data_IF_466647647325
#
_entry.id   IF_466647647325
#
_cell.length_a   1.000
_cell.length_b   1.000
_cell.length_c   1.000
_cell.angle_alpha   90.00
_cell.angle_beta   90.00
_cell.angle_gamma   90.00
#
_symmetry.space_group_name_H-M   'P 1'
#
loop_
_entity.id
_entity.type
_entity.pdbx_description
1 polymer ?
#
# COMPACT_ATOMS: atom_id res chain seq x y z
N UNK A 1 -20.38 23.30 -7.81
CA UNK A 1 -20.09 22.03 -8.18
C UNK A 1 -18.43 21.56 -8.75
N UNK A 2 -17.71 22.94 -9.26
CA UNK A 2 -16.26 22.80 -9.92
C UNK A 2 -15.56 23.35 -8.48
N UNK A 3 -15.74 24.59 -8.12
CA UNK A 3 -15.32 24.76 -6.69
C UNK A 3 -15.44 23.93 -5.33
N UNK A 4 -16.21 23.00 -5.58
CA UNK A 4 -16.20 21.92 -4.26
C UNK A 4 -14.98 21.09 -4.78
N UNK A 5 -15.23 20.67 -6.17
CA UNK A 5 -13.93 19.50 -6.61
C UNK A 5 -12.45 19.84 -6.20
N UNK A 6 -12.15 21.12 -6.47
CA UNK A 6 -11.03 21.68 -6.77
C UNK A 6 -11.03 22.18 -5.26
N UNK A 7 -11.60 22.64 -4.03
CA UNK A 7 -11.55 22.20 -2.42
C UNK A 7 -10.97 20.89 -2.30
N UNK A 8 -11.53 20.07 -2.51
CA UNK A 8 -12.01 18.88 -2.21
C UNK A 8 -10.71 18.44 -2.55
N UNK A 9 -10.21 18.32 -3.83
CA UNK A 9 -8.84 18.38 -3.98
C UNK A 9 -7.55 19.02 -3.17
N UNK A 10 -7.43 20.23 -3.10
CA UNK A 10 -6.99 20.89 -2.55
C UNK A 10 -6.50 20.51 -1.20
N UNK A 11 -7.82 20.19 -0.01
CA UNK A 11 -7.70 19.38 1.21
C UNK A 11 -7.05 17.92 1.26
N UNK A 12 -7.26 17.30 0.29
CA UNK A 12 -6.58 15.88 0.09
C UNK A 12 -5.11 16.08 -0.10
N UNK A 13 -4.51 17.11 -0.60
CA UNK A 13 -3.56 16.99 -1.50
C UNK A 13 -2.64 17.65 -0.17
N UNK A 14 -3.06 18.77 0.86
CA UNK A 14 -2.52 19.20 1.93
C UNK A 14 -2.52 18.26 2.77
N UNK A 15 -3.78 17.54 3.16
CA UNK A 15 -3.47 15.92 4.12
C UNK A 15 -2.29 15.00 3.66
N UNK A 16 -2.64 14.77 2.41
CA UNK A 16 -1.44 13.68 2.07
C UNK A 16 0.09 14.14 1.24
N UNK A 17 0.33 15.59 1.90
CA UNK A 17 1.71 15.78 1.86
C UNK A 17 2.23 15.82 3.86
N UNK A 18 1.12 15.89 4.87
CA UNK A 18 1.18 15.43 6.08
C UNK A 18 1.37 14.12 6.65
N UNK A 19 0.64 13.49 5.21
CA UNK A 19 0.50 12.12 5.66
C UNK A 19 0.95 10.83 4.44
N UNK A 20 2.12 11.18 3.87
CA UNK A 20 2.52 10.42 3.09
C UNK A 20 2.91 9.19 2.99
N UNK A 21 2.08 8.85 1.78
CA UNK A 21 1.91 7.30 1.39
C UNK A 21 3.67 6.93 1.63
N UNK A 22 3.43 5.71 1.47
CA UNK A 22 4.62 5.27 2.00
C UNK A 22 5.40 4.94 0.30
N UNK A 23 5.13 4.66 -1.06
CA UNK A 23 5.38 4.64 -2.26
C UNK A 23 6.13 5.85 -2.09
N UNK A 24 5.03 7.16 -2.04
CA UNK A 24 5.83 8.26 -2.13
C UNK A 24 7.03 8.71 -0.76
N UNK A 25 7.04 8.40 0.09
CA UNK A 25 7.88 8.00 1.19
C UNK A 25 9.14 7.73 0.40
N UNK A 26 9.34 6.25 -0.02
CA UNK A 26 10.49 5.61 -0.68
C UNK A 26 11.05 6.57 -1.79
N UNK A 27 9.76 7.43 -2.33
CA UNK A 27 10.15 7.81 -3.78
C UNK A 27 10.79 9.02 -3.64
N UNK A 28 10.55 9.81 -2.39
CA UNK A 28 11.36 10.81 -2.03
C UNK A 28 12.43 10.76 -1.56
N UNK A 29 12.23 9.84 -0.46
CA UNK A 29 14.06 9.41 -0.53
C UNK A 29 14.74 9.08 -1.05
N UNK A 30 14.62 8.47 -2.22
CA UNK A 30 15.34 7.54 -3.36
C UNK A 30 15.84 8.91 -4.14
N UNK A 31 14.99 10.04 -4.45
CA UNK A 31 15.32 11.29 -5.07
C UNK A 31 16.72 11.97 -4.56
N UNK A 32 16.04 12.62 -3.27
CA UNK A 32 16.92 12.70 -2.31
C UNK A 32 18.13 12.47 -2.01
N UNK A 33 17.99 10.97 -1.73
CA UNK A 33 20.02 10.00 -1.92
C UNK A 33 20.35 10.21 -3.42
N UNK A 34 19.76 10.53 -4.49
CA UNK A 34 20.35 10.63 -6.01
C UNK A 34 20.81 11.88 -6.38
N UNK A 35 20.06 12.58 -5.83
CA UNK A 35 20.10 14.30 -5.88
C UNK A 35 21.95 14.52 -5.27
N UNK A 36 21.91 13.99 -4.05
CA UNK A 36 23.28 13.76 -3.40
C UNK A 36 24.15 13.58 -3.81
N UNK A 37 24.02 12.46 -4.78
CA UNK A 37 25.31 11.56 -5.70
C UNK A 37 25.19 12.21 -7.38
N UNK A 38 24.56 13.55 -7.35
CA UNK A 38 24.31 13.83 -8.90
C UNK A 38 23.70 13.02 -9.70
N UNK A 39 22.83 12.06 -9.25
CA UNK A 39 22.08 11.14 -10.12
C UNK A 39 20.90 11.02 -10.44
N UNK A 40 20.49 11.47 -11.89
CA UNK A 40 19.15 12.04 -12.26
C UNK A 40 17.87 10.96 -12.68
N UNK A 41 18.06 10.17 -12.57
CA UNK A 41 17.36 8.82 -13.33
C UNK A 41 17.92 7.40 -12.01
N UNK A 42 16.73 7.43 -11.54
CA UNK A 42 16.57 6.23 -10.41
C UNK A 42 15.16 6.05 -10.49
N UNK A 43 14.44 4.74 -10.24
CA UNK A 43 13.21 4.30 -9.94
C UNK A 43 13.17 3.44 -8.86
N UNK A 44 12.42 3.28 -7.73
CA UNK A 44 11.63 2.82 -7.42
C UNK A 44 11.58 1.04 -7.76
N UNK A 45 11.27 1.02 -9.06
CA UNK A 45 10.94 -0.49 -9.50
C UNK A 45 11.96 -0.86 -10.53
N UNK A 46 13.17 -0.22 -10.42
CA UNK A 46 14.79 -0.51 -11.07
C UNK A 46 15.19 -1.93 -10.43
N UNK A 47 15.55 -2.67 -11.26
CA UNK A 47 15.97 -4.26 -11.01
C UNK A 47 17.17 -4.25 -10.25
N UNK A 48 17.42 -5.11 -9.74
CA UNK A 48 19.09 -5.26 -8.80
C UNK A 48 18.91 -6.58 -8.53
N UNK A 49 19.84 -7.18 -8.98
CA UNK A 49 20.18 -9.43 -9.19
C UNK A 49 21.39 -9.42 -7.98
N UNK A 50 21.14 -9.87 -7.21
CA UNK A 50 22.28 -10.23 -5.64
C UNK A 50 22.10 -11.47 -6.37
N UNK A 51 23.59 -11.96 -5.87
CA UNK A 51 24.20 -13.20 -6.06
C UNK A 51 24.52 -13.66 -4.76
N UNK A 52 23.76 -15.42 -4.55
CA UNK A 52 24.38 -15.61 -3.19
C UNK A 52 25.16 -16.86 -3.39
N UNK A 53 26.03 -17.22 -2.40
CA UNK A 53 27.11 -18.28 -2.61
C UNK A 53 27.06 -19.20 -1.30
N UNK A 54 26.85 -20.15 -1.10
CA UNK A 54 26.99 -21.12 0.26
C UNK A 54 28.38 -21.05 0.75
N UNK A 55 29.07 -20.84 2.06
CA UNK A 55 30.56 -21.25 2.32
C UNK A 55 30.44 -21.67 3.63
N UNK A 56 31.56 -22.37 3.57
CA UNK A 56 32.02 -23.53 4.90
C UNK A 56 33.63 -22.77 5.10
N UNK A 57 33.88 -23.05 6.42
CA UNK A 57 35.35 -22.55 6.96
C UNK A 57 36.03 -24.11 7.04
N UNK A 58 35.18 -24.99 6.92
CA UNK A 58 35.84 -26.67 6.62
C UNK A 58 35.80 -26.73 4.94
N UNK A 59 36.59 -27.03 4.95
CA UNK A 59 37.44 -27.72 3.21
C UNK A 59 36.48 -28.72 2.66
N UNK A 60 36.54 -29.77 3.47
CA UNK A 60 35.74 -31.34 3.20
C UNK A 60 34.51 -30.48 2.72
N UNK A 61 33.74 -29.76 4.08
CA UNK A 61 32.17 -29.68 3.76
C UNK A 61 31.72 -28.83 2.64
N UNK A 62 33.00 -27.50 2.31
CA UNK A 62 32.75 -26.58 1.00
C UNK A 62 32.50 -27.13 -0.04
N UNK A 63 33.05 -28.86 -0.20
CA UNK A 63 33.22 -29.39 -1.86
C UNK A 63 31.26 -30.47 -1.61
N UNK A 64 30.62 -30.36 -0.64
CA UNK A 64 29.38 -30.69 -0.27
C UNK A 64 28.64 -30.00 -0.12
N UNK A 65 28.93 -28.78 0.06
CA UNK A 65 28.21 -27.57 0.45
C UNK A 65 27.74 -26.76 -0.81
N UNK A 66 28.41 -26.98 -1.67
CA UNK A 66 28.01 -26.71 -3.07
C UNK A 66 27.16 -27.07 -3.92
N UNK A 67 27.14 -28.52 -3.23
CA UNK A 67 26.15 -29.50 -3.83
C UNK A 67 24.76 -29.43 -3.20
N UNK A 68 24.67 -29.46 -1.94
CA UNK A 68 23.54 -29.18 -1.02
C UNK A 68 22.92 -27.93 -1.34
N UNK A 69 23.53 -26.77 -1.12
CA UNK A 69 23.35 -25.64 -1.56
C UNK A 69 23.98 -24.76 -2.58
N UNK A 70 23.46 -24.88 -4.00
CA UNK A 70 23.87 -24.33 -4.48
C UNK A 70 24.05 -23.15 -5.22
N UNK A 71 24.93 -22.07 -5.88
CA UNK A 71 24.42 -20.29 -6.08
C UNK A 71 22.94 -20.17 -6.38
N UNK A 72 22.82 -19.45 -5.83
CA UNK A 72 21.35 -18.42 -6.54
C UNK A 72 21.16 -17.20 -6.86
N UNK A 73 20.77 -16.91 -7.34
CA UNK A 73 20.55 -15.86 -7.90
C UNK A 73 18.80 -15.11 -7.71
N UNK A 74 19.06 -13.91 -6.95
CA UNK A 74 17.28 -13.13 -6.75
C UNK A 74 17.59 -11.99 -7.34
N UNK A 75 16.83 -11.80 -7.94
CA UNK A 75 16.28 -10.21 -7.92
C UNK A 75 14.95 -9.32 -7.35
N UNK A 76 15.38 -8.28 -7.09
CA UNK A 76 14.62 -7.23 -6.38
C UNK A 76 14.43 -6.02 -6.65
N UNK A 77 13.62 -5.24 -6.93
CA UNK A 77 13.55 -4.12 -6.98
C UNK A 77 13.82 -3.11 -5.57
N UNK A 78 14.31 -1.74 -6.69
CA UNK A 78 15.25 -1.15 -5.56
C UNK A 78 13.81 -0.63 -3.74
N UNK A 79 12.68 -1.08 -4.38
CA UNK A 79 11.86 -0.76 -3.17
C UNK A 79 11.82 -1.72 -2.56
N UNK A 80 12.20 -3.12 -2.86
CA UNK A 80 12.08 -3.98 -2.35
C UNK A 80 13.01 -4.22 -1.03
N UNK A 81 14.67 -3.68 -1.69
CA UNK A 81 15.48 -3.94 -0.69
C UNK A 81 15.21 -2.49 0.42
N UNK A 82 14.71 -1.41 -0.03
CA UNK A 82 14.82 -0.17 0.95
C UNK A 82 13.84 -0.81 1.64
N UNK A 83 12.63 -1.53 1.81
CA UNK A 83 11.89 -2.24 2.13
C UNK A 83 12.45 -3.93 2.90
N UNK A 84 13.68 -3.60 2.90
CA UNK A 84 14.66 -5.08 3.62
C UNK A 84 14.31 -5.91 2.89
N UNK A 85 13.45 -6.42 2.09
CA UNK A 85 13.06 -7.95 1.66
C UNK A 85 13.93 -9.05 1.36
N UNK A 86 15.04 -8.03 1.08
CA UNK A 86 16.69 -8.61 0.71
C UNK A 86 17.31 -8.95 1.70
N UNK A 87 17.40 -8.37 2.71
CA UNK A 87 17.83 -8.42 4.06
C UNK A 87 17.39 -9.80 4.93
N UNK A 88 16.10 -9.75 4.43
CA UNK A 88 14.81 -10.52 4.92
C UNK A 88 15.69 -12.18 4.73
N UNK A 89 15.44 -12.19 3.31
CA UNK A 89 15.57 -13.17 2.84
C UNK A 89 16.79 -14.04 3.13
N UNK A 90 18.14 -13.32 3.18
CA UNK A 90 19.12 -13.75 3.41
C UNK A 90 19.33 -13.97 5.51
N UNK A 91 18.52 -13.46 6.01
CA UNK A 91 18.33 -13.80 7.38
C UNK A 91 17.93 -15.10 7.63
N UNK A 92 16.58 -15.30 6.62
CA UNK A 92 16.06 -16.76 6.37
C UNK A 92 16.72 -17.87 5.86
N UNK A 93 17.81 -17.48 5.06
CA UNK A 93 18.61 -18.20 4.70
C UNK A 93 20.48 -18.75 5.17
N UNK A 94 20.40 -18.76 6.21
CA UNK A 94 21.75 -18.45 6.83
C UNK A 94 23.19 -19.54 6.26
N UNK A 95 22.41 -20.01 5.22
CA UNK A 95 23.26 -21.01 4.37
C UNK A 95 24.04 -20.61 3.32
N UNK A 96 23.75 -19.17 3.06
CA UNK A 96 24.03 -18.19 1.75
C UNK A 96 24.55 -16.93 2.78
N UNK A 97 25.34 -16.43 1.67
CA UNK A 97 26.10 -15.06 1.78
C UNK A 97 26.34 -14.53 0.42
N UNK A 98 26.37 -13.07 0.73
CA UNK A 98 26.35 -12.46 -0.55
C UNK A 98 28.30 -12.66 -1.43
N UNK A 99 28.06 -13.10 -2.29
CA UNK A 99 29.06 -13.64 -3.49
C UNK A 99 29.85 -12.04 -3.34
N UNK A 100 31.19 -12.11 -2.79
CA UNK A 100 32.26 -10.98 -3.08
C UNK A 100 32.78 -10.79 -4.19
N UNK A 101 32.28 -11.59 -5.00
CA UNK A 101 33.25 -11.24 -6.93
C UNK A 101 31.79 -10.90 -7.54
N UNK A 102 30.27 -11.09 -7.38
CA UNK A 102 29.96 -10.82 -8.31
C UNK A 102 28.52 -9.87 -7.62
N UNK A 103 28.62 -9.96 -6.21
CA UNK A 103 28.08 -8.87 -5.52
C UNK A 103 26.28 -8.44 -6.29
N UNK A 104 26.16 -7.65 -5.73
CA UNK A 104 24.83 -6.70 -6.21
C UNK A 104 25.23 -5.86 -7.19
N UNK A 105 24.11 -6.68 -8.31
CA UNK A 105 24.16 -5.95 -9.45
C UNK A 105 22.99 -4.87 -9.58
N UNK A 106 23.48 -3.30 -9.78
CA UNK A 106 22.61 -2.74 -10.07
C UNK A 106 22.33 -1.63 -11.56
N UNK A 107 21.31 -1.41 -12.00
CA UNK A 107 22.00 -0.67 -13.56
C UNK A 107 22.60 0.63 -13.33
N UNK A 108 23.38 0.65 -14.57
CA UNK A 108 24.81 1.54 -14.53
C UNK A 108 25.06 2.85 -14.05
N UNK A 109 23.77 3.65 -13.97
CA UNK A 109 23.69 4.77 -13.32
C UNK A 109 23.99 4.76 -11.97
N UNK A 110 23.46 3.45 -11.55
CA UNK A 110 23.44 3.45 -10.00
C UNK A 110 25.17 3.94 -9.43
N UNK A 111 25.75 4.78 -8.58
CA UNK A 111 27.17 4.46 -8.16
C UNK A 111 27.24 4.10 -6.63
N UNK A 112 28.25 3.85 -6.40
CA UNK A 112 28.87 2.57 -5.44
C UNK A 112 28.24 3.46 -4.09
N UNK A 113 28.56 5.04 -3.55
CA UNK A 113 27.90 5.81 -2.41
C UNK A 113 26.58 5.59 -2.41
N UNK A 114 25.44 5.88 -3.69
CA UNK A 114 23.78 5.36 -3.73
C UNK A 114 23.74 4.09 -3.37
N UNK A 115 24.32 3.04 -3.69
CA UNK A 115 24.34 1.54 -3.78
C UNK A 115 24.52 1.35 -1.97
N UNK A 116 25.37 1.81 -1.71
CA UNK A 116 25.92 1.53 0.02
C UNK A 116 24.63 2.06 0.90
N UNK A 117 23.70 3.44 0.17
CA UNK A 117 23.11 4.46 1.13
C UNK A 117 21.54 3.37 1.11
N UNK A 118 21.20 2.94 -0.30
CA UNK A 118 20.11 1.88 -0.24
C UNK A 118 20.24 0.44 0.53
N UNK A 119 21.56 -0.13 0.33
CA UNK A 119 21.39 -1.16 1.15
C UNK A 119 21.48 -0.91 2.43
N UNK A 120 22.28 0.21 3.31
CA UNK A 120 21.96 0.25 4.33
C UNK A 120 21.14 0.49 5.17
N UNK A 121 19.82 1.52 4.45
CA UNK A 121 18.83 1.99 5.16
C UNK A 121 18.14 0.96 5.47
N UNK A 122 17.22 1.21 6.79
CA UNK A 122 15.92 0.44 7.58
C UNK A 122 15.37 1.82 7.78
N UNK A 123 14.73 2.07 6.08
CA UNK A 123 13.89 3.12 5.88
C UNK A 123 12.09 2.78 6.63
N UNK A 124 11.73 1.62 6.93
CA UNK A 124 11.02 0.80 7.51
C UNK A 124 10.25 1.60 8.61
N UNK A 125 11.80 1.63 9.78
CA UNK A 125 11.80 2.10 11.13
C UNK A 125 10.79 3.50 11.21
N UNK A 126 12.13 4.47 10.72
CA UNK A 126 11.72 6.05 9.92
C UNK A 126 10.37 6.20 9.61
N UNK A 127 10.04 5.74 8.76
CA UNK A 127 8.23 5.90 8.22
C UNK A 127 6.97 5.59 8.94
N UNK A 128 7.68 4.11 10.53
CA UNK A 128 6.74 4.00 11.46
C UNK A 128 6.82 5.17 12.35
N UNK A 129 8.03 5.20 12.55
CA UNK A 129 8.26 6.40 13.72
C UNK A 129 7.36 7.79 13.12
N UNK A 130 7.33 8.02 11.90
CA UNK A 130 6.63 9.28 11.27
C UNK A 130 4.92 8.95 11.33
N UNK A 131 4.63 7.90 10.99
CA UNK A 131 3.35 7.70 11.00
C UNK A 131 2.88 8.04 12.80
N UNK A 132 3.62 7.31 13.36
CA UNK A 132 3.27 7.05 14.91
C UNK A 132 2.79 8.32 15.32
N UNK A 133 3.43 9.57 15.40
CA UNK A 133 3.40 10.63 15.47
C UNK A 133 2.43 10.91 14.74
N UNK A 134 2.42 10.60 13.52
CA UNK A 134 0.98 11.56 12.63
C UNK A 134 -0.20 11.03 14.03
N UNK A 135 -0.11 9.93 14.05
CA UNK A 135 -1.14 8.85 14.80
C UNK A 135 -1.73 9.99 16.23
N UNK A 136 -0.74 10.31 16.61
CA UNK A 136 -0.85 11.47 17.85
C UNK A 136 -0.92 13.09 18.07
N UNK A 137 -0.96 13.10 16.51
CA UNK A 137 -1.43 14.40 16.24
C UNK A 137 -2.91 15.04 15.72
N UNK A 138 -3.06 16.07 17.08
CA UNK A 138 -4.57 16.43 16.93
C UNK A 138 -5.29 17.51 15.28
N UNK A 139 -4.15 18.28 15.43
CA UNK A 139 -3.98 19.13 14.09
C UNK A 139 -4.17 18.07 13.08
N UNK A 140 -2.99 16.77 12.73
CA UNK A 140 -3.61 16.65 11.48
C UNK A 140 -4.79 15.55 11.59
N UNK A 141 -5.30 14.89 12.62
CA UNK A 141 -6.54 14.46 13.14
C UNK A 141 -8.07 15.03 12.38
N UNK A 142 -7.57 16.53 13.02
CA UNK A 142 -8.71 17.57 13.03
C UNK A 142 -9.05 17.84 11.46
N UNK A 143 -7.36 17.87 10.37
CA UNK A 143 -7.88 18.04 9.56
C UNK A 143 -8.29 16.96 7.99
N UNK A 144 -7.66 15.72 8.86
CA UNK A 144 -8.37 14.62 7.93
C UNK A 144 -9.58 14.31 8.51
N UNK A 145 -10.67 14.69 9.63
CA UNK A 145 -12.15 14.87 9.48
C UNK A 145 -12.80 16.07 9.06
N UNK A 146 -12.10 17.11 9.07
CA UNK A 146 -12.20 17.91 8.48
C UNK A 146 -12.37 17.77 6.56
N UNK A 147 -12.01 17.15 6.39
CA UNK A 147 -11.31 16.41 4.57
C UNK A 147 -12.31 15.47 4.64
N UNK A 148 -12.44 14.80 5.30
CA UNK A 148 -13.81 13.41 5.21
C UNK A 148 -14.93 13.73 5.50
N UNK A 149 -15.38 14.55 5.92
CA UNK A 149 -16.54 15.77 6.04
C UNK A 149 -17.31 16.25 4.58
N UNK A 150 -15.94 16.68 4.24
CA UNK A 150 -16.40 17.52 2.85
C UNK A 150 -16.44 16.77 1.43
N UNK A 151 -15.81 15.44 1.83
CA UNK A 151 -15.36 14.44 1.12
C UNK A 151 -16.95 13.84 0.64
N UNK A 152 -17.57 13.70 2.10
CA UNK A 152 -19.06 13.03 1.92
C UNK A 152 -20.22 13.79 1.37
N UNK A 153 -19.63 15.15 2.08
CA UNK A 153 -20.81 16.46 1.63
C UNK A 153 -20.82 16.66 0.12
N UNK A 154 -19.56 16.68 -0.04
CA UNK A 154 -19.48 16.38 -1.69
C UNK A 154 -20.41 15.43 -2.94
N UNK A 155 -20.50 14.00 -2.06
CA UNK A 155 -21.12 13.32 -2.76
C UNK A 155 -22.60 13.02 -2.48
N UNK A 156 -22.49 13.60 -1.56
CA UNK A 156 -24.32 13.70 -0.64
C UNK A 156 -24.09 12.35 0.23
N UNK A 157 -23.09 12.13 0.64
CA UNK A 157 -23.25 10.65 1.94
C UNK A 157 -23.16 11.09 2.95
N UNK A 158 -22.83 12.01 3.97
CA UNK A 158 -22.68 12.37 5.24
C UNK A 158 -23.34 12.21 6.23
N UNK A 159 -24.83 12.05 5.56
CA UNK A 159 -25.36 11.11 6.99
C UNK A 159 -26.32 10.05 6.50
N UNK A 160 -25.50 9.25 5.41
CA UNK A 160 -25.56 8.23 4.70
C UNK A 160 -25.32 6.65 5.53
N UNK A 161 -25.47 5.69 5.57
CA UNK A 161 -25.13 3.98 6.00
C UNK A 161 -23.97 3.86 5.13
N UNK A 162 -22.92 3.38 5.08
CA UNK A 162 -22.03 3.04 4.54
C UNK A 162 -21.16 1.39 5.29
N UNK A 163 -20.48 1.04 4.52
CA UNK A 163 -19.44 -0.28 4.48
C UNK A 163 -18.54 0.11 4.32
N UNK A 164 -17.97 -0.07 5.04
CA UNK A 164 -16.33 -0.58 4.76
C UNK A 164 -15.72 -2.08 3.84
N UNK A 165 -14.81 -2.33 3.34
CA UNK A 165 -14.18 -2.92 2.28
C UNK A 165 -13.06 -3.64 3.58
N UNK A 166 -13.32 -4.82 3.65
CA UNK A 166 -12.65 -5.94 4.51
C UNK A 166 -10.74 -5.62 4.34
N UNK A 167 -10.32 -4.77 5.32
CA UNK A 167 -8.94 -4.46 4.75
C UNK A 167 -8.71 -3.82 4.10
N UNK A 168 -9.24 -2.60 4.39
CA UNK A 168 -9.46 -1.28 3.15
C UNK A 168 -10.34 -0.66 3.88
N UNK A 169 -9.38 0.16 5.06
CA UNK A 169 -9.83 1.56 5.94
C UNK A 169 -10.42 2.60 4.97
N UNK A 170 -9.72 2.72 3.81
CA UNK A 170 -9.81 3.82 2.71
C UNK A 170 -10.88 4.28 1.67
N UNK A 171 -11.81 2.57 1.99
CA UNK A 171 -12.90 2.60 1.05
C UNK A 171 -13.96 2.84 1.35
N UNK A 172 -14.72 3.35 1.25
CA UNK A 172 -16.32 3.65 2.15
C UNK A 172 -17.41 2.84 0.53
N UNK A 173 -18.17 2.09 0.93
CA UNK A 173 -19.30 1.79 0.14
C UNK A 173 -20.37 1.99 0.79
N UNK A 174 -21.44 3.11 -0.40
CA UNK A 174 -22.24 3.52 0.38
C UNK A 174 -23.98 3.40 -0.97
N UNK A 175 -24.74 2.56 -0.35
CA UNK A 175 -25.81 2.54 -0.87
C UNK A 175 -25.93 3.56 -1.98
N UNK A 176 -26.56 3.31 -3.38
CA UNK A 176 -26.64 4.38 -4.50
C UNK A 176 -28.36 4.04 -5.00
N UNK A 177 -29.32 4.40 -4.01
CA UNK A 177 -30.77 4.10 -4.10
C UNK A 177 -31.43 4.86 -5.33
N UNK A 178 -30.72 5.72 -5.82
CA UNK A 178 -31.07 6.87 -6.95
C UNK A 178 -30.71 6.85 -8.79
N UNK A 179 -29.90 5.33 -8.42
CA UNK A 179 -29.28 4.93 -9.88
C UNK A 179 -29.79 4.05 -10.80
N UNK A 180 -30.50 3.22 -10.07
CA UNK A 180 -30.89 1.96 -10.40
C UNK A 180 -32.44 1.32 -9.94
N UNK A 181 -33.22 0.27 -10.79
CA UNK A 181 -34.21 -0.27 -10.36
C UNK A 181 -33.92 -0.98 -9.10
N UNK A 182 -34.59 -0.53 -7.76
CA UNK A 182 -34.71 -1.03 -6.49
C UNK A 182 -35.28 -2.14 -6.19
N UNK A 183 -34.71 -3.65 -6.38
CA UNK A 183 -35.28 -4.77 -6.78
C UNK A 183 -35.79 -5.07 -5.25
N UNK A 184 -37.13 -5.70 -4.90
CA UNK A 184 -38.21 -6.21 -3.99
C UNK A 184 -37.34 -6.34 -2.87
N UNK A 185 -36.25 -6.81 -2.35
CA UNK A 185 -35.20 -7.30 -1.71
C UNK A 185 -34.87 -5.84 -0.71
N UNK A 186 -34.57 -4.71 -1.42
CA UNK A 186 -34.31 -3.58 -0.33
C UNK A 186 -35.24 -2.80 0.22
N UNK A 187 -36.60 -3.27 0.38
CA UNK A 187 -37.46 -2.40 1.43
C UNK A 187 -37.54 -3.27 2.37
N UNK A 188 -37.35 -4.03 2.61
CA UNK A 188 -37.07 -5.26 4.25
C UNK A 188 -36.18 -4.94 4.81
N UNK A 189 -36.43 -4.12 5.51
CA UNK A 189 -35.94 -3.77 6.83
C UNK A 189 -34.12 -2.96 6.92
N UNK A 190 -34.15 -2.01 6.77
CA UNK A 190 -32.96 -1.34 7.17
C UNK A 190 -31.38 -1.79 6.63
N UNK A 191 -31.60 -2.62 5.50
CA UNK A 191 -30.69 -3.19 5.19
C UNK A 191 -30.63 -3.80 3.84
N UNK A 192 -30.01 -2.90 3.43
CA UNK A 192 -29.96 -2.42 1.62
C UNK A 192 -28.69 -3.64 1.52
N UNK A 193 -28.96 -5.20 0.45
CA UNK A 193 -27.83 -6.01 0.30
C UNK A 193 -27.24 -5.06 -0.99
N UNK A 194 -26.03 -4.65 -0.03
CA UNK A 194 -25.06 -3.78 -1.41
C UNK A 194 -24.19 -4.45 -1.93
N UNK A 195 -24.17 -5.63 -1.95
CA UNK A 195 -23.71 -6.95 -2.58
C UNK A 195 -24.65 -6.41 -3.97
N UNK A 196 -26.14 -6.65 -4.16
CA UNK A 196 -26.47 -6.58 -5.24
C UNK A 196 -27.10 -5.30 -5.62
N UNK A 197 -27.20 -4.08 -5.07
CA UNK A 197 -27.79 -2.92 -5.40
C UNK A 197 -26.72 -1.83 -5.90
N UNK A 198 -27.39 -0.95 -6.36
CA UNK A 198 -26.20 0.27 -6.39
C UNK A 198 -25.49 0.70 -5.39
N UNK A 199 -24.09 0.93 -5.64
CA UNK A 199 -23.58 1.61 -4.77
C UNK A 199 -22.54 3.04 -5.31
N UNK A 200 -22.01 3.30 -4.47
CA UNK A 200 -21.19 4.81 -4.76
C UNK A 200 -20.42 4.27 -4.33
N UNK A 201 -18.96 3.81 -4.52
CA UNK A 201 -17.39 3.19 -3.92
C UNK A 201 -16.67 4.66 -3.88
N UNK A 202 -16.16 5.19 -2.62
CA UNK A 202 -15.64 6.76 -2.42
C UNK A 202 -14.06 5.69 -1.51
N UNK A 203 -13.46 6.34 -2.26
CA UNK A 203 -12.18 6.62 -2.10
C UNK A 203 -11.20 7.51 -1.25
N UNK A 204 -10.96 7.65 0.04
CA UNK A 204 -10.72 8.52 1.08
C UNK A 204 -9.34 9.01 0.35
N UNK A 205 -8.45 7.92 0.32
CA UNK A 205 -7.25 8.21 -0.05
C UNK A 205 -6.90 9.08 -1.67
N UNK A 206 -8.28 8.99 -2.84
CA UNK A 206 -7.94 9.36 -3.78
C UNK A 206 -8.58 11.16 -3.60
N UNK A 207 -10.13 10.85 -3.00
CA UNK A 207 -11.11 11.56 -3.16
C UNK A 207 -12.29 11.50 -4.15
N UNK A 208 -12.33 10.29 -4.65
CA UNK A 208 -12.39 9.81 -5.87
C UNK A 208 -14.00 9.20 -5.14
N UNK A 209 -15.27 9.17 -6.26
CA UNK A 209 -16.59 8.71 -5.99
C UNK A 209 -16.62 7.56 -7.31
N UNK A 210 -17.13 6.63 -7.48
CA UNK A 210 -16.73 5.41 -8.34
C UNK A 210 -18.45 4.92 -8.06
N UNK A 211 -19.20 4.80 -9.28
CA UNK A 211 -20.61 4.19 -9.33
C UNK A 211 -20.74 3.33 -9.88
N UNK A 212 -21.60 2.07 -9.30
CA UNK A 212 -21.54 0.79 -9.80
C UNK A 212 -22.95 0.04 -10.20
N UNK A 213 -23.33 -0.69 -10.59
CA UNK A 213 -25.23 -1.57 -10.77
C UNK A 213 -24.64 -2.41 -9.38
N UNK A 214 -23.58 -2.91 -8.63
CA UNK A 214 -23.49 -3.20 -7.33
C UNK A 214 -22.17 -3.49 -6.66
N UNK A 215 -21.91 -3.94 -5.33
CA UNK A 215 -20.65 -4.29 -5.45
C UNK A 215 -19.88 -5.67 -5.88
N UNK A 216 -21.07 -6.23 -6.57
CA UNK A 216 -20.64 -7.95 -7.22
C UNK A 216 -19.81 -6.92 -8.79
N UNK A 217 -21.09 -6.07 -8.95
CA UNK A 217 -20.20 -5.68 -10.37
C UNK A 217 -19.00 -4.41 -10.11
N UNK A 218 -18.42 -3.92 -9.55
CA UNK A 218 -17.53 -3.01 -8.94
C UNK A 218 -16.26 -4.72 -8.87
N UNK A 219 -16.13 -5.73 -8.26
CA UNK A 219 -15.58 -6.63 -8.19
C UNK A 219 -15.18 -7.28 -9.59
N UNK A 220 -16.14 -7.30 -10.56
CA UNK A 220 -16.02 -8.15 -11.42
C UNK A 220 -15.43 -6.98 -12.46
N UNK A 221 -15.25 -5.73 -12.42
CA UNK A 221 -15.09 -4.65 -13.10
C UNK A 221 -13.03 -4.60 -12.79
N UNK A 222 -12.74 -4.88 -11.54
CA UNK A 222 -11.48 -4.84 -11.10
C UNK A 222 -10.74 -5.63 -12.20
N UNK A 223 -11.29 -6.90 -12.14
CA UNK A 223 -10.83 -7.94 -12.88
C UNK A 223 -10.75 -7.44 -14.62
N UNK A 224 -11.57 -6.49 -14.84
CA UNK A 224 -11.28 -6.12 -16.24
C UNK A 224 -10.58 -4.87 -16.96
N UNK A 225 -10.34 -4.56 -15.78
CA UNK A 225 -9.75 -2.88 -16.30
C UNK A 225 -8.14 -2.65 -14.98
N UNK A 226 -6.99 -2.74 -15.97
CA UNK A 226 -5.85 -2.67 -15.53
C UNK A 226 -5.53 -1.37 -14.46
N UNK A 227 -6.15 -0.31 -15.08
CA UNK A 227 -6.30 0.72 -14.45
C UNK A 227 -7.10 0.61 -13.06
N UNK A 228 -8.24 0.18 -13.08
CA UNK A 228 -9.26 -0.28 -11.71
C UNK A 228 -8.52 -0.96 -10.84
N UNK A 229 -7.66 -1.89 -11.31
CA UNK A 229 -6.74 -3.00 -10.61
C UNK A 229 -6.00 -2.11 -9.61
N UNK A 230 -5.06 -1.26 -10.72
CA UNK A 230 -4.15 -0.16 -9.96
C UNK A 230 -4.90 0.38 -8.78
N UNK A 231 -6.12 1.17 -8.97
CA UNK A 231 -6.66 2.64 -8.42
C UNK A 231 -6.76 0.99 -7.16
N UNK A 232 -7.64 0.05 -7.19
CA UNK A 232 -8.19 -0.45 -5.72
C UNK A 232 -7.15 -0.95 -5.08
N UNK A 233 -5.91 -1.89 -5.89
CA UNK A 233 -4.59 -1.68 -4.90
C UNK A 233 -4.24 -1.27 -4.13
N UNK A 234 -4.27 -0.23 -4.65
CA UNK A 234 -4.11 1.05 -3.42
C UNK A 234 -4.20 1.09 -2.16
N UNK A 235 -5.49 0.67 -1.88
CA UNK A 235 -6.21 0.62 -0.67
C UNK A 235 -6.34 -0.72 0.17
N UNK A 236 -5.46 -1.80 -0.69
CA UNK A 236 -5.02 -2.94 0.42
C UNK A 236 -3.66 -2.83 0.32
N UNK A 237 -3.38 -3.67 1.75
CA UNK A 237 -2.11 -3.91 2.05
C UNK A 237 -1.28 -5.08 0.97
N UNK A 238 0.20 -4.66 0.55
CA UNK A 238 0.23 -5.19 -0.68
C UNK A 238 0.73 -6.77 -0.64
N UNK A 239 0.10 -7.39 0.20
CA UNK A 239 0.52 -8.70 0.62
C UNK A 239 0.30 -9.69 -0.18
N UNK A 240 -0.34 -10.02 -0.88
CA UNK A 240 -0.99 -10.77 -1.92
C UNK A 240 -1.86 -10.05 -3.08
N UNK A 241 -1.66 -10.94 -4.70
CA UNK A 241 -2.75 -10.19 -5.13
C UNK A 241 -3.65 -10.31 -4.92
N UNK A 242 -4.18 -9.07 -4.70
CA UNK A 242 -5.55 -8.90 -3.59
C UNK A 242 -7.16 -9.89 -4.70
N UNK A 243 -7.32 -10.64 -3.92
CA UNK A 243 -8.33 -11.71 -4.73
C UNK A 243 -9.97 -10.37 -4.50
N UNK A 244 -9.97 -10.04 -5.61
CA UNK A 244 -11.16 -9.00 -5.77
C UNK A 244 -12.60 -9.54 -5.69
N UNK A 245 -12.68 -10.82 -6.19
CA UNK A 245 -13.72 -12.01 -6.00
C UNK A 245 -14.33 -12.20 -4.59
N UNK A 246 -13.34 -12.20 -3.36
CA UNK A 246 -13.32 -12.36 -1.86
C UNK A 246 -13.35 -11.04 -1.06
N UNK A 247 -13.80 -9.77 -1.69
CA UNK A 247 -13.64 -8.70 -0.97
C UNK A 247 -15.15 -8.62 -0.64
N UNK A 248 -15.44 -8.29 0.96
CA UNK A 248 -16.42 -8.60 1.98
C UNK A 248 -16.80 -7.11 1.88
N UNK A 249 -17.96 -6.98 2.39
CA UNK A 249 -18.71 -5.62 3.11
C UNK A 249 -18.82 -5.63 4.66
N UNK A 250 -18.06 -4.59 5.35
CA UNK A 250 -18.28 -5.10 6.63
C UNK A 250 -19.24 -3.90 7.41
N UNK A 251 -20.25 -4.12 7.77
CA UNK A 251 -21.77 -3.06 8.07
C UNK A 251 -21.01 -2.27 9.36
N UNK A 252 -20.78 -1.12 9.14
CA UNK A 252 -20.18 0.04 9.77
C UNK A 252 -21.78 0.50 10.68
N UNK A 253 -21.96 0.76 11.78
CA UNK A 253 -23.19 1.63 11.96
C UNK A 253 -22.99 3.09 12.35
N UNK A 254 -22.24 3.75 13.00
CA UNK A 254 -22.47 5.01 13.79
C UNK A 254 -21.17 5.97 13.43
N UNK A 255 -19.94 5.56 13.12
CA UNK A 255 -19.53 6.84 13.58
C UNK A 255 -18.05 6.33 12.54
N UNK A 256 -17.34 7.34 12.44
CA UNK A 256 -16.14 7.70 11.30
C UNK A 256 -14.78 7.91 12.33
N UNK A 257 -14.97 8.08 13.62
CA UNK A 257 -13.87 8.57 14.15
C UNK A 257 -12.74 7.73 14.55
N UNK A 258 -12.59 6.20 14.01
CA UNK A 258 -11.65 5.37 13.90
C UNK A 258 -10.39 5.44 12.75
N UNK A 259 -11.40 5.85 11.99
CA UNK A 259 -10.93 5.66 10.23
C UNK A 259 -9.67 6.60 10.56
N UNK A 260 -9.16 7.19 11.11
CA UNK A 260 -8.31 7.88 11.13
C UNK A 260 -6.99 7.21 11.55
N UNK A 261 -7.44 7.01 12.98
CA UNK A 261 -5.95 5.71 13.11
C UNK A 261 -5.88 4.21 12.36
N UNK A 262 -6.96 3.71 12.12
CA UNK A 262 -6.81 2.65 11.18
C UNK A 262 -6.73 3.10 9.76
N UNK A 263 -6.38 4.12 9.22
CA UNK A 263 -5.85 4.50 7.80
C UNK A 263 -3.89 4.68 7.91
N UNK A 264 -4.05 5.02 9.54
CA UNK A 264 -2.73 5.14 10.42
C UNK A 264 -1.83 4.13 10.66
N UNK A 265 -2.43 2.92 10.88
CA UNK A 265 -2.34 1.86 11.24
C UNK A 265 -2.16 0.88 9.87
N UNK A 266 -3.04 0.98 9.26
CA UNK A 266 -2.82 0.18 7.52
C UNK A 266 -1.55 0.54 6.83
N UNK A 267 -1.07 2.30 7.12
CA UNK A 267 0.08 2.73 6.27
C UNK A 267 1.43 1.82 7.19
N UNK A 268 1.14 1.72 8.43
CA UNK A 268 2.19 1.40 9.36
C UNK A 268 2.06 -0.13 8.53
N UNK A 269 1.40 -0.49 8.30
CA UNK A 269 1.34 -2.52 8.33
C UNK A 269 1.89 -2.78 7.02
N UNK A 270 1.37 -1.58 6.04
CA UNK A 270 1.80 -1.52 4.67
C UNK A 270 3.52 -1.63 4.66
N UNK A 271 4.11 -0.70 5.63
CA UNK A 271 5.32 -0.46 5.54
C UNK A 271 5.82 -1.53 6.41
N UNK A 272 5.42 -2.34 7.37
CA UNK A 272 6.16 -3.55 8.20
C UNK A 272 5.75 -4.67 7.33
N UNK A 273 6.86 -5.44 6.71
CA UNK A 273 6.30 -6.60 5.93
C UNK A 273 6.26 -7.64 7.63
N UNK A 274 4.93 -7.64 7.54
CA UNK A 274 5.04 -9.27 8.74
C UNK A 274 4.89 -10.42 8.35
N UNK A 275 5.50 -10.92 9.00
CA UNK A 275 5.75 -12.87 9.11
C UNK A 275 4.43 -13.48 9.60
N UNK A 276 3.92 -14.09 8.39
CA UNK A 276 2.69 -14.50 9.13
C UNK A 276 2.81 -15.93 9.59
N UNK A 277 4.18 -16.36 9.74
CA UNK A 277 4.89 -17.60 9.76
C UNK A 277 5.36 -17.54 11.05
N UNK A 278 5.23 -17.26 12.74
CA UNK A 278 6.13 -18.00 13.89
C UNK A 278 4.81 -18.83 14.23
N UNK A 279 4.77 -19.57 13.96
CA UNK A 279 4.20 -20.78 14.91
C UNK A 279 5.04 -21.03 16.43
#
# INVERSE_FOLDING_TARGET
>A
MLKSIDLLKQKKDKLLEKMPHLENYLAKYLVQQSEKYNINHTSLDDLVTFYYKSYSFNPEVESLQKYYYPPIEKTYTVRDILLGRERKWLSENLDYKLDEVLGAIYPAQYTKPLINKINSANIQNSYIDEMEKIKKNDEIKKQFYDYLEHVLTTYGKKDVLYYLVENSPGLLVFPDKDRGPVTGIDKTINGINSENTPVAVISIFTGECLHYPSFRDFKRAITKSEKLKSWANFHFDNYSELDHSKLKLNRENIDYSFLFESIIDFNIKKSRYINQNTH
#
